data_IF_980167130723
#
_entry.id   IF_980167130723
#
_cell.length_a   1.000
_cell.length_b   1.000
_cell.length_c   1.000
_cell.angle_alpha   90.00
_cell.angle_beta   90.00
_cell.angle_gamma   90.00
#
_symmetry.space_group_name_H-M   'P 1'
#
loop_
_entity.id
_entity.type
_entity.pdbx_description
1 polymer ?
#
# COMPACT_ATOMS: atom_id res chain seq x y z
N UNK A 1 13.60 9.25 -21.94
CA UNK A 1 12.49 8.28 -21.16
C UNK A 1 12.75 8.02 -19.77
N UNK A 2 12.36 8.78 -18.87
CA UNK A 2 13.11 8.25 -17.25
C UNK A 2 12.26 6.97 -16.98
N UNK A 3 13.38 6.65 -16.56
CA UNK A 3 12.58 4.94 -15.77
C UNK A 3 12.07 5.30 -14.31
N UNK A 4 10.96 5.11 -13.99
CA UNK A 4 10.56 4.80 -12.69
C UNK A 4 10.60 3.70 -11.89
N UNK A 5 11.54 3.78 -10.98
CA UNK A 5 11.54 2.22 -10.73
C UNK A 5 10.29 2.14 -9.27
N UNK A 6 9.75 1.86 -9.45
CA UNK A 6 8.23 1.65 -8.61
C UNK A 6 9.07 0.73 -7.60
N UNK A 7 9.19 1.71 -6.32
CA UNK A 7 9.49 0.22 -5.25
C UNK A 7 8.20 -0.81 -4.94
N UNK A 8 8.84 -1.82 -5.04
CA UNK A 8 7.82 -3.08 -4.49
C UNK A 8 7.19 -2.71 -3.24
N UNK A 9 7.60 -1.84 -2.47
CA UNK A 9 6.66 -1.66 -0.93
C UNK A 9 6.24 -0.33 -0.84
N UNK A 10 5.25 -0.20 -0.23
CA UNK A 10 4.36 1.14 -0.30
C UNK A 10 5.33 2.07 0.64
N UNK A 11 5.76 3.12 0.20
CA UNK A 11 6.39 4.79 0.78
C UNK A 11 5.61 5.59 1.43
N UNK A 12 5.81 6.07 2.40
CA UNK A 12 4.97 7.14 3.08
C UNK A 12 5.42 8.03 3.34
N UNK A 13 5.65 9.75 2.64
CA UNK A 13 5.86 10.87 3.41
C UNK A 13 5.50 11.41 4.73
N UNK A 14 6.84 11.44 5.72
CA UNK A 14 6.25 11.65 6.89
C UNK A 14 7.11 12.92 7.60
N UNK A 15 6.10 14.14 7.95
CA UNK A 15 6.98 15.07 8.25
C UNK A 15 7.21 15.21 10.20
N UNK A 16 8.42 15.34 10.28
CA UNK A 16 8.59 15.82 11.54
C UNK A 16 8.47 16.89 12.27
N UNK A 17 8.45 17.36 13.57
CA UNK A 17 7.84 18.53 14.04
C UNK A 17 8.72 19.38 14.14
N UNK A 18 10.21 18.89 13.65
CA UNK A 18 11.26 20.24 13.22
C UNK A 18 11.12 20.64 11.88
N UNK A 19 10.23 20.21 10.76
CA UNK A 19 9.75 20.43 9.52
C UNK A 19 10.36 19.61 8.92
N UNK A 20 11.28 18.62 9.07
CA UNK A 20 11.78 17.69 8.02
C UNK A 20 10.97 16.28 7.47
N UNK A 21 11.12 16.81 6.21
CA UNK A 21 10.32 15.54 5.06
C UNK A 21 11.62 14.04 5.20
N UNK A 22 10.67 13.38 5.50
CA UNK A 22 11.31 11.70 5.53
C UNK A 22 10.85 10.82 5.07
N UNK A 23 10.93 10.13 3.78
CA UNK A 23 10.65 8.80 3.10
C UNK A 23 10.54 7.54 4.00
N UNK A 24 9.54 7.27 4.93
CA UNK A 24 9.49 6.34 5.18
C UNK A 24 9.09 4.70 4.35
N UNK A 25 9.95 3.82 4.28
CA UNK A 25 9.55 2.46 3.47
C UNK A 25 8.80 1.19 4.00
N UNK A 26 7.72 0.70 4.11
CA UNK A 26 7.45 0.04 4.81
C UNK A 26 8.13 -1.56 4.56
N UNK A 27 7.92 -2.29 5.43
CA UNK A 27 8.43 -3.73 5.36
C UNK A 27 7.16 -4.68 5.09
N UNK A 28 7.42 -6.06 4.93
CA UNK A 28 6.39 -6.90 4.67
C UNK A 28 6.53 -7.60 5.97
N UNK A 29 5.76 -7.56 6.51
CA UNK A 29 5.30 -7.99 8.33
C UNK A 29 4.50 -9.40 8.62
N UNK A 30 4.42 -10.17 9.33
CA UNK A 30 2.79 -11.10 9.65
C UNK A 30 1.63 -10.04 10.05
N UNK A 31 0.64 -10.00 9.15
CA UNK A 31 -0.25 -9.38 9.20
C UNK A 31 -0.35 -8.14 8.21
N UNK A 32 0.70 -7.84 7.99
CA UNK A 32 0.90 -6.32 6.72
C UNK A 32 1.95 -6.04 6.31
N UNK A 33 2.25 -4.54 5.99
CA UNK A 33 3.22 -3.87 6.11
C UNK A 33 3.33 -3.00 7.15
N UNK A 34 4.39 -2.59 7.68
CA UNK A 34 5.38 -2.21 8.59
C UNK A 34 6.49 -1.81 8.77
N UNK A 35 6.29 0.07 8.85
CA UNK A 35 7.59 0.26 9.43
C UNK A 35 7.86 1.84 10.37
N UNK A 36 8.97 1.90 11.22
CA UNK A 36 9.50 2.79 12.51
C UNK A 36 9.97 3.64 11.62
N UNK A 37 9.57 5.02 11.88
CA UNK A 37 10.27 6.14 11.86
C UNK A 37 11.45 5.99 12.82
N UNK A 38 13.06 6.09 12.23
CA UNK A 38 13.98 6.32 12.97
C UNK A 38 14.15 7.79 13.68
N UNK A 39 14.16 8.66 13.31
CA UNK A 39 13.94 10.17 13.95
C UNK A 39 12.79 10.60 15.20
N UNK A 40 11.49 9.74 15.24
CA UNK A 40 10.71 9.72 16.02
C UNK A 40 9.98 8.49 16.48
N UNK A 41 10.56 7.70 16.15
CA UNK A 41 9.84 6.36 16.43
C UNK A 41 7.90 5.90 16.33
N UNK A 42 8.06 6.71 15.58
CA UNK A 42 6.46 6.72 15.11
C UNK A 42 5.99 5.54 13.99
N UNK A 43 5.08 4.40 14.57
CA UNK A 43 5.24 3.44 13.53
C UNK A 43 4.06 4.00 12.61
N UNK A 44 4.06 3.30 11.91
CA UNK A 44 3.26 3.59 10.49
C UNK A 44 2.89 1.83 10.23
N UNK A 45 1.55 1.85 10.27
CA UNK A 45 1.01 0.39 9.50
C UNK A 45 -0.28 0.42 8.35
N UNK A 46 0.31 -0.25 7.11
CA UNK A 46 -0.41 -0.42 6.79
C UNK A 46 -1.18 -2.02 6.50
N UNK A 47 -2.45 -1.74 6.68
CA UNK A 47 -3.75 -2.88 7.30
C UNK A 47 -4.45 -2.88 5.53
N UNK A 48 -3.97 -3.79 4.14
CA UNK A 48 -4.94 -3.82 3.66
C UNK A 48 -6.16 -4.26 3.84
N UNK A 49 -7.15 -2.89 3.08
CA UNK A 49 -8.56 -3.38 3.84
C UNK A 49 -9.24 -4.69 3.95
N UNK A 50 -9.69 -4.80 4.66
CA UNK A 50 -10.62 -6.11 5.02
C UNK A 50 -11.59 -6.28 3.47
N UNK A 51 -11.11 -7.65 2.90
CA UNK A 51 -12.13 -7.16 1.41
C UNK A 51 -13.55 -7.42 2.04
N UNK A 52 -14.20 -5.91 1.47
CA UNK A 52 -15.50 -6.04 1.43
C UNK A 52 -16.75 -7.49 1.67
N UNK A 53 -17.87 -7.16 2.59
CA UNK A 53 -18.23 -8.64 2.68
C UNK A 53 -19.77 -8.38 1.48
N UNK A 54 -19.53 -6.97 0.69
CA UNK A 54 -20.34 -6.95 -0.64
C UNK A 54 -19.76 -7.71 -1.69
N UNK A 55 -20.74 -8.51 -2.39
CA UNK A 55 -20.08 -9.08 -3.53
C UNK A 55 -20.40 -7.61 -4.59
N UNK A 56 -19.25 -7.33 -5.06
CA UNK A 56 -18.93 -6.15 -5.99
C UNK A 56 -19.09 -6.86 -7.58
N UNK A 57 -20.76 -7.06 -7.93
CA UNK A 57 -20.47 -7.60 -9.12
C UNK A 57 -19.36 -6.96 -10.35
N UNK A 58 -18.95 -7.45 -11.37
CA UNK A 58 -17.97 -6.92 -12.40
C UNK A 58 -19.72 -5.81 -13.17
N UNK A 59 -19.06 -4.50 -13.27
CA UNK A 59 -19.68 -3.51 -13.86
C UNK A 59 -19.36 -4.00 -15.60
N UNK A 60 -20.81 -4.35 -16.21
CA UNK A 60 -20.66 -4.34 -17.64
C UNK A 60 -19.30 -3.06 -18.56
N UNK A 61 -19.36 -1.76 -17.75
CA UNK A 61 -19.86 -0.82 -18.18
C UNK A 61 -17.73 -0.20 -17.64
N UNK A 62 -17.24 -0.88 -17.23
CA UNK A 62 -15.99 -0.87 -16.68
C UNK A 62 -15.19 -1.43 -17.63
N UNK A 63 -14.04 -0.82 -17.90
CA UNK A 63 -13.25 -1.51 -18.29
C UNK A 63 -12.35 -2.50 -17.80
N UNK A 64 -11.58 -3.75 -18.56
CA UNK A 64 -11.24 -4.60 -17.62
C UNK A 64 -9.67 -4.33 -17.41
N UNK A 65 -9.88 -3.24 -15.91
CA UNK A 65 -8.22 -3.13 -15.66
C UNK A 65 -8.02 -3.91 -14.26
N UNK A 66 -6.58 -4.52 -14.60
CA UNK A 66 -6.12 -5.23 -13.66
C UNK A 66 -5.85 -4.50 -12.00
N UNK A 67 -6.40 -5.40 -11.09
CA UNK A 67 -6.32 -4.68 -9.94
C UNK A 67 -7.39 -4.25 -9.59
N UNK A 68 -8.69 -3.78 -10.02
CA UNK A 68 -10.21 -3.37 -9.37
C UNK A 68 -10.88 -4.29 -8.60
N UNK A 69 -10.58 -5.56 -8.84
CA UNK A 69 -11.55 -6.40 -8.09
C UNK A 69 -11.04 -7.41 -6.75
N UNK A 70 -11.51 -7.11 -5.73
CA UNK A 70 -10.75 -8.04 -5.03
C UNK A 70 -11.45 -9.86 -5.03
N UNK A 71 -11.06 -10.21 -6.65
CA UNK A 71 -10.92 -11.50 -6.54
C UNK A 71 -9.58 -11.66 -6.78
N UNK A 72 -9.06 -12.73 -5.76
CA UNK A 72 -7.84 -13.21 -5.68
C UNK A 72 -7.39 -13.44 -6.98
N UNK A 73 -6.39 -13.14 -7.71
CA UNK A 73 -5.82 -13.84 -9.30
C UNK A 73 -4.37 -14.55 -8.13
N UNK A 74 -4.49 -15.18 -7.02
CA UNK A 74 -3.72 -16.55 -6.25
C UNK A 74 -4.17 -17.71 -6.96
N UNK A 75 -3.46 -17.46 -8.58
CA UNK A 75 -2.84 -18.39 -9.05
C UNK A 75 -2.31 -19.76 -8.81
N UNK A 76 -2.91 -20.47 -8.95
CA UNK A 76 -2.05 -21.92 -8.78
C UNK A 76 -2.49 -22.90 -9.06
#
# INVERSE_FOLDING_TARGET
>A
MRTLYVAEYPAIQHRHDNGDIVTVRLKRCEGGFRATCEGCETEFVYRKPTPSPIAHFKSPLLPPIKGNWDGGDDDH
#
